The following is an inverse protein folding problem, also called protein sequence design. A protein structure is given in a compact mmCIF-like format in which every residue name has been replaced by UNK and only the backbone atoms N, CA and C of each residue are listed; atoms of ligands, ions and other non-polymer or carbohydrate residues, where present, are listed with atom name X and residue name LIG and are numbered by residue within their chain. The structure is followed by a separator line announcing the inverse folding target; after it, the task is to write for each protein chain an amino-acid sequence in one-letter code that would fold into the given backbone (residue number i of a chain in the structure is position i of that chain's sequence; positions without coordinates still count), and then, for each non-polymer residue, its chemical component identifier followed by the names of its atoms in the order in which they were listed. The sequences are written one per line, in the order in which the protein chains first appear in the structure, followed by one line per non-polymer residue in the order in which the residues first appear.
data_IF_545999047862
#
_entry.id   IF_545999047862
#
_cell.length_a   1.000
_cell.length_b   1.000
_cell.length_c   1.000
_cell.angle_alpha   90.00
_cell.angle_beta   90.00
_cell.angle_gamma   90.00
#
_symmetry.space_group_name_H-M   'P 1'
#
loop_
_entity.id
_entity.type
_entity.pdbx_description
1 polymer ?
#
# COMPACT_ATOMS: atom_id res chain seq x y z
N UNK A 1 17.77 -15.77 -13.04
CA UNK A 1 17.17 -15.37 -11.87
C UNK A 1 17.04 -13.23 -11.79
N UNK A 2 16.31 -12.93 -11.80
CA UNK A 2 16.31 -11.60 -11.70
C UNK A 2 16.67 -11.05 -10.36
N UNK A 3 18.08 -11.16 -10.28
CA UNK A 3 18.58 -10.64 -8.66
C UNK A 3 18.33 -9.63 -8.22
N UNK A 4 17.12 -9.54 -7.38
CA UNK A 4 16.52 -8.37 -6.98
C UNK A 4 18.11 -7.42 -5.77
N UNK A 5 18.60 -6.68 -6.19
CA UNK A 5 19.13 -5.71 -5.48
C UNK A 5 18.18 -4.54 -5.20
N UNK A 6 16.74 -4.58 -5.78
CA UNK A 6 15.73 -3.73 -6.11
C UNK A 6 14.94 -3.75 -4.98
N UNK A 7 15.25 -3.09 -4.10
CA UNK A 7 14.37 -2.24 -2.77
C UNK A 7 12.59 -2.49 -3.49
N UNK A 8 12.26 -2.09 -4.07
CA UNK A 8 11.31 -1.19 -5.00
C UNK A 8 10.00 -1.47 -4.32
N UNK A 9 9.53 -0.48 -3.37
CA UNK A 9 8.62 -0.30 -2.87
C UNK A 9 7.90 1.34 -3.66
N UNK A 10 6.73 0.80 -3.31
CA UNK A 10 5.96 2.46 -3.34
C UNK A 10 5.18 2.68 -2.48
N UNK A 11 5.02 3.37 -1.36
CA UNK A 11 4.01 3.99 -0.13
C UNK A 11 3.51 5.35 -0.29
N UNK A 12 2.16 5.54 -0.35
CA UNK A 12 1.51 6.73 -0.08
C UNK A 12 0.80 6.92 1.27
N UNK A 13 0.49 8.01 2.05
CA UNK A 13 -0.01 8.67 2.78
C UNK A 13 -0.10 9.55 3.04
N UNK A 14 -1.12 10.57 3.76
CA UNK A 14 -1.30 12.14 4.06
C UNK A 14 -1.80 13.02 2.53
N UNK A 15 -2.54 12.18 1.86
CA UNK A 15 -2.53 12.82 0.50
C UNK A 15 -3.75 13.99 0.87
N UNK A 16 -2.95 15.00 0.27
CA UNK A 16 -3.90 16.49 0.43
C UNK A 16 -3.56 17.49 -0.77
N UNK A 17 -5.12 17.90 -0.95
CA UNK A 17 -5.12 18.04 -2.39
C UNK A 17 -5.85 20.00 -1.88
N UNK A 18 -5.51 21.28 -1.89
CA UNK A 18 -5.60 22.24 -2.11
C UNK A 18 -5.87 23.60 -3.24
N UNK A 19 -6.69 24.46 -2.93
CA UNK A 19 -6.64 25.39 -3.94
C UNK A 19 -6.92 26.51 -3.51
N UNK A 20 -7.07 27.61 -4.33
CA UNK A 20 -7.58 29.26 -3.72
C UNK A 20 -8.81 28.96 -3.97
N UNK A 21 -10.13 28.28 -2.94
CA UNK A 21 -11.34 28.71 -2.91
C UNK A 21 -11.66 29.44 -1.46
N UNK A 22 -12.22 30.41 -1.75
CA UNK A 22 -12.55 31.47 -0.46
C UNK A 22 -13.07 30.69 0.11
N UNK A 23 -14.46 29.32 0.25
CA UNK A 23 -15.69 28.88 0.90
C UNK A 23 -15.25 27.73 1.27
N UNK A 24 -14.09 27.04 1.01
CA UNK A 24 -13.42 25.43 1.59
C UNK A 24 -12.34 25.58 2.68
N UNK A 25 -11.87 26.91 3.40
CA UNK A 25 -10.77 27.34 3.59
C UNK A 25 -9.62 26.56 3.01
N UNK A 26 -9.62 26.50 1.40
CA UNK A 26 -8.74 25.95 0.43
C UNK A 26 -8.19 24.50 0.24
N UNK A 27 -9.31 23.50 1.49
CA UNK A 27 -8.81 22.16 1.28
C UNK A 27 -9.92 21.65 0.13
N UNK A 28 -9.61 20.65 -0.76
CA UNK A 28 -10.49 19.92 -1.81
C UNK A 28 -10.39 18.80 -1.26
N UNK A 29 -9.59 17.84 -1.06
CA UNK A 29 -9.55 16.64 -0.62
C UNK A 29 -8.46 15.98 0.59
N UNK A 30 -8.83 14.83 1.71
CA UNK A 30 -7.44 14.50 1.94
C UNK A 30 -7.85 13.59 2.09
N UNK A 31 -6.81 12.08 2.62
CA UNK A 31 -6.80 10.88 3.17
C UNK A 31 -5.70 11.06 3.48
N UNK A 32 -6.06 9.90 4.97
CA UNK A 32 -4.87 9.09 5.81
C UNK A 32 -4.95 8.00 5.51
N UNK A 33 -6.08 7.43 5.49
CA UNK A 33 -6.15 5.65 5.26
C UNK A 33 -6.13 5.82 6.86
N UNK A 34 -6.20 6.04 7.72
CA UNK A 34 -6.63 5.66 9.35
C UNK A 34 -8.22 4.87 9.59
N UNK A 35 -8.68 5.55 8.75
CA UNK A 35 -10.35 4.95 8.66
C UNK A 35 -10.07 3.46 8.36
N UNK A 36 -9.34 2.76 7.73
CA UNK A 36 -8.84 0.76 7.32
C UNK A 36 -8.39 0.78 8.35
N UNK A 37 -7.84 1.02 9.62
CA UNK A 37 -7.19 0.59 10.85
C UNK A 37 -8.39 -0.33 11.18
N UNK A 38 -9.41 -0.66 11.56
CA UNK A 38 -10.46 -1.74 12.19
C UNK A 38 -10.20 -2.78 11.27
N UNK A 39 -9.95 -2.36 10.00
CA UNK A 39 -10.24 -3.57 8.58
C UNK A 39 -8.81 -4.07 8.42
N UNK A 40 -7.56 -4.08 9.02
CA UNK A 40 -6.77 -5.26 8.94
C UNK A 40 -6.65 -6.19 9.49
N UNK A 41 -6.39 -6.91 8.94
CA UNK A 41 -6.63 -8.74 8.94
C UNK A 41 -4.98 -9.10 9.22
N UNK A 42 -4.40 -10.61 9.59
CA UNK A 42 -3.68 -11.08 9.66
C UNK A 42 -2.96 -11.15 8.24
N UNK A 43 -1.61 -11.16 8.04
CA UNK A 43 -0.60 -11.24 7.15
C UNK A 43 -0.70 -12.39 6.22
N UNK A 44 -0.85 -12.81 5.48
CA UNK A 44 -1.14 -13.80 4.92
C UNK A 44 0.03 -14.33 4.03
N UNK A 45 0.80 -15.87 4.32
CA UNK A 45 1.86 -16.51 3.76
C UNK A 45 3.05 -15.40 3.38
N UNK A 46 3.81 -15.13 4.02
CA UNK A 46 4.73 -14.51 4.46
C UNK A 46 6.46 -15.39 3.68
N UNK A 47 6.71 -15.49 2.88
CA UNK A 47 7.40 -16.40 2.00
C UNK A 47 8.75 -16.21 2.76
N UNK A 48 9.17 -15.02 3.13
CA UNK A 48 10.69 -14.57 3.59
C UNK A 48 10.93 -14.25 5.16
N UNK A 49 9.68 -13.65 5.67
CA UNK A 49 9.55 -13.18 7.25
C UNK A 49 8.19 -13.12 7.55
N UNK A 50 8.58 -13.91 8.83
CA UNK A 50 7.61 -13.91 10.07
C UNK A 50 6.72 -12.77 10.59
N UNK A 51 5.76 -12.25 9.68
CA UNK A 51 5.32 -11.24 9.93
C UNK A 51 3.99 -11.76 10.52
N UNK A 52 4.11 -11.46 12.24
CA UNK A 52 2.96 -12.01 12.75
C UNK A 52 1.75 -10.47 13.11
N UNK A 53 0.61 -10.98 13.19
CA UNK A 53 -0.54 -9.75 13.66
C UNK A 53 -1.27 -9.57 12.79
N UNK A 54 -2.53 -8.26 12.80
CA UNK A 54 -3.51 -8.08 11.81
C UNK A 54 -2.50 -6.84 11.20
N UNK A 55 -2.16 -6.61 9.62
CA UNK A 55 -0.96 -5.40 9.59
C UNK A 55 -1.81 -5.29 8.20
N UNK A 56 -2.61 -5.45 7.58
CA UNK A 56 -2.54 -5.62 6.13
C UNK A 56 -4.31 -5.77 5.84
N UNK A 57 -5.26 -5.09 4.98
CA UNK A 57 -6.31 -4.93 4.14
C UNK A 57 -6.14 -4.95 2.74
N UNK A 58 -6.66 -5.36 2.05
CA UNK A 58 -6.76 -5.34 0.62
C UNK A 58 -8.15 -4.41 0.09
N UNK A 59 -8.71 -3.88 1.24
CA UNK A 59 -10.50 -2.95 1.21
C UNK A 59 -9.61 -1.76 0.85
N UNK A 60 -10.05 -0.95 -0.07
CA UNK A 60 -9.44 1.04 -0.29
C UNK A 60 -10.53 1.74 0.68
N UNK A 61 -10.06 2.33 0.94
CA UNK A 61 -10.72 3.61 1.65
C UNK A 61 -12.01 4.32 0.48
N UNK A 62 -13.12 4.45 1.23
CA UNK A 62 -14.47 5.11 0.66
C UNK A 62 -14.02 5.87 -0.20
N UNK A 63 -14.38 5.04 -1.92
CA UNK A 63 -14.26 6.10 -3.10
C UNK A 63 -13.13 5.65 -3.86
N UNK A 64 -12.32 5.11 -3.14
CA UNK A 64 -10.72 4.64 -3.38
C UNK A 64 -11.10 3.67 -4.29
N UNK A 65 -10.33 2.76 -5.39
CA UNK A 65 -10.93 1.75 -6.25
C UNK A 65 -9.25 1.58 -6.47
N UNK A 66 -9.00 -0.07 -5.98
CA UNK A 66 -7.91 -0.82 -6.65
C UNK A 66 -8.07 -2.05 -8.01
N UNK A 67 -6.98 -1.96 -8.61
CA UNK A 67 -7.57 -2.91 -10.40
C UNK A 67 -5.84 -3.59 -9.64
N UNK A 68 -6.25 -4.92 -8.89
CA UNK A 68 -5.40 -5.70 -8.72
C UNK A 68 -5.31 -6.78 -9.48
N UNK A 69 -6.05 -6.67 -10.53
CA UNK A 69 -6.21 -8.15 -11.88
C UNK A 69 -5.19 -8.37 -12.45
N UNK A 70 -4.22 -7.71 -12.80
CA UNK A 70 -3.21 -7.60 -14.14
C UNK A 70 -1.59 -7.81 -13.75
N UNK A 71 -1.55 -8.19 -12.78
CA UNK A 71 -0.56 -8.86 -12.11
C UNK A 71 -0.31 -10.69 -12.17
N UNK A 72 0.28 -11.48 -12.65
CA UNK A 72 0.30 -12.70 -12.77
C UNK A 72 -0.44 -13.70 -11.65
N UNK A 73 -0.17 -14.67 -11.55
CA UNK A 73 -0.96 -15.69 -11.16
C UNK A 73 -0.32 -15.43 -9.72
N UNK A 74 -1.46 -15.66 -8.43
CA UNK A 74 -1.05 -14.96 -7.19
C UNK A 74 -0.03 -16.00 -6.70
N UNK A 75 1.47 -15.39 -6.46
CA UNK A 75 2.29 -16.28 -6.03
C UNK A 75 2.81 -17.13 -4.85
N UNK A 76 1.48 -16.99 -3.94
CA UNK A 76 1.27 -17.23 -2.55
C UNK A 76 1.07 -16.26 -1.42
N UNK A 77 2.14 -15.32 -1.60
CA UNK A 77 1.61 -14.20 -0.52
C UNK A 77 0.94 -13.37 -0.63
N UNK A 78 -0.62 -13.72 -0.96
CA UNK A 78 -1.69 -12.70 -1.30
C UNK A 78 -1.21 -11.23 -0.43
N UNK A 79 -0.90 -11.03 0.66
CA UNK A 79 -0.86 -9.71 1.55
C UNK A 79 -0.07 -9.13 0.95
N UNK A 80 1.19 -9.38 -0.01
CA UNK A 80 1.85 -8.71 -1.08
C UNK A 80 1.84 -8.63 -2.00
N UNK A 81 0.28 -8.83 -3.28
CA UNK A 81 -0.53 -8.90 -4.26
C UNK A 81 -0.67 -7.60 -4.37
N UNK A 82 -0.20 -6.58 -5.25
CA UNK A 82 -0.64 -5.27 -5.97
C UNK A 82 -0.68 -4.30 -4.53
N UNK A 83 -1.52 -3.16 -4.78
CA UNK A 83 -1.64 -2.09 -3.76
C UNK A 83 -2.65 -2.96 -2.76
N UNK A 84 -2.35 -2.89 -1.72
CA UNK A 84 -2.62 -3.03 -0.51
C UNK A 84 -2.74 -1.76 0.93
N UNK A 85 -3.08 -1.95 2.03
CA UNK A 85 -2.83 -0.88 2.90
C UNK A 85 -2.49 -1.36 4.03
N UNK A 86 -1.31 -1.17 4.61
CA UNK A 86 -0.52 -1.34 5.34
C UNK A 86 -0.43 -0.28 7.00
N UNK A 87 -0.59 -1.51 8.02
CA UNK A 87 0.41 -0.97 9.18
C UNK A 87 1.61 -0.74 8.88
N UNK A 88 2.03 0.53 8.92
CA UNK A 88 3.17 1.18 8.27
C UNK A 88 4.60 0.92 9.64
N UNK A 89 4.51 0.50 11.14
CA UNK A 89 5.57 -0.29 11.62
C UNK A 89 5.62 -1.50 11.36
N UNK A 90 4.28 -2.45 11.39
CA UNK A 90 4.77 -3.67 11.29
C UNK A 90 5.34 -3.83 10.01
N UNK A 91 4.81 -3.54 8.46
CA UNK A 91 5.50 -3.57 7.20
C UNK A 91 7.07 -2.96 7.58
N UNK A 92 7.69 -1.60 8.50
CA UNK A 92 8.20 -1.58 8.57
C UNK A 92 9.74 -2.47 8.97
N UNK A 93 8.94 -3.10 10.24
CA UNK A 93 9.79 -4.03 11.35
C UNK A 93 9.82 -5.11 10.67
N UNK A 94 9.21 -5.81 9.88
CA UNK A 94 9.77 -7.04 9.57
C UNK A 94 10.52 -7.33 8.12
N UNK A 95 10.92 -6.07 7.35
CA UNK A 95 11.81 -7.02 6.10
C UNK A 95 12.29 -5.65 6.52
N UNK A 96 14.05 -5.96 6.51
CA UNK A 96 15.04 -5.64 6.58
C UNK A 96 15.78 -4.46 5.47
N UNK A 97 15.35 -3.65 4.67
CA UNK A 97 16.11 -2.97 3.80
C UNK A 97 15.67 -1.50 3.61
N UNK A 98 16.27 -0.24 4.04
CA UNK A 98 15.80 0.85 4.03
C UNK A 98 14.11 1.71 4.06
N UNK A 99 13.09 0.46 4.89
CA UNK A 99 11.73 0.71 4.31
C UNK A 99 11.41 1.59 5.16
N UNK A 100 12.66 1.81 6.29
CA UNK A 100 12.42 3.35 7.34
C UNK A 100 12.57 4.21 7.26
N UNK A 101 13.00 3.96 6.01
CA UNK A 101 13.42 6.15 5.13
C UNK A 101 11.84 6.70 4.79
N UNK A 102 10.90 5.72 4.43
CA UNK A 102 9.33 6.50 4.46
C UNK A 102 8.81 6.63 5.81
N UNK A 103 9.86 7.72 6.21
CA UNK A 103 8.98 7.96 7.91
C UNK A 103 8.18 9.57 7.85
N UNK A 104 7.61 9.80 7.07
CA UNK A 104 6.61 10.77 7.02
C UNK A 104 5.08 10.45 6.97
N UNK A 105 5.12 9.17 6.70
CA UNK A 105 3.66 7.68 7.09
C UNK A 105 3.33 8.06 8.46
N UNK A 106 2.14 7.44 8.79
CA UNK A 106 1.92 6.78 10.11
C UNK A 106 0.47 5.87 10.14
N UNK A 107 0.52 5.05 10.95
CA UNK A 107 -0.63 4.37 10.42
C UNK A 107 -0.71 3.41 9.83
N UNK A 108 -1.61 3.50 9.17
CA UNK A 108 -2.35 2.73 7.97
C UNK A 108 -2.01 3.41 6.66
N UNK A 109 -1.08 2.93 6.00
CA UNK A 109 -0.43 3.72 4.50
C UNK A 109 -0.87 2.92 3.31
N UNK A 110 -1.16 3.53 2.00
CA UNK A 110 -1.53 2.50 0.80
C UNK A 110 0.03 2.17 0.46
N UNK A 111 0.38 1.00 -0.01
CA UNK A 111 1.48 0.29 -0.42
C UNK A 111 1.45 -0.48 -1.37
N UNK A 112 2.87 -0.93 -1.77
CA UNK A 112 3.20 -1.93 -2.72
C UNK A 112 4.26 -2.21 -2.59
N UNK A 113 4.95 -3.48 -2.41
CA UNK A 113 6.15 -3.51 -2.28
C UNK A 113 6.17 -5.18 -2.89
N UNK A 114 7.04 -4.66 -4.43
CA UNK A 114 7.66 -5.61 -5.34
C UNK A 114 8.64 -6.49 -5.30
N UNK A 115 9.59 -6.44 -3.77
CA UNK A 115 10.45 -6.87 -3.56
C UNK A 115 9.83 -7.88 -3.07
N UNK A 116 9.14 -8.07 -2.24
CA UNK A 116 8.44 -8.98 -1.26
C UNK A 116 7.73 -10.09 -2.34
N UNK A 117 6.84 -8.98 -3.50
CA UNK A 117 6.12 -9.97 -3.99
C UNK A 117 7.18 -10.96 -5.03
N UNK A 118 7.98 -11.11 -5.67
CA UNK A 118 9.30 -11.47 -6.62
C UNK A 118 10.01 -12.15 -5.15
N UNK A 119 10.18 -12.07 -4.44
CA UNK A 119 10.60 -12.70 -3.16
C UNK A 119 9.38 -14.41 -2.83
N UNK A 120 8.47 -13.97 -3.03
CA UNK A 120 7.39 -14.63 -2.70
C UNK A 120 6.79 -16.45 -4.42
N UNK A 121 7.85 -16.15 -5.45
CA UNK A 121 8.77 -17.10 -6.12
C UNK A 121 7.47 -16.35 -7.39
N UNK A 122 7.15 -15.18 -7.31
CA UNK A 122 6.43 -14.86 -8.59
C UNK A 122 7.51 -14.70 -10.07
N UNK A 123 7.12 -14.97 -11.04
CA UNK A 123 7.50 -15.19 -12.32
C UNK A 123 7.20 -13.43 -13.58
N UNK A 124 6.42 -13.39 -12.71
CA UNK A 124 5.32 -12.19 -13.53
C UNK A 124 6.04 -10.50 -13.12
N UNK A 125 5.51 -9.80 -13.75
CA UNK A 125 5.59 -8.39 -14.06
C UNK A 125 4.35 -8.11 -12.62
N UNK A 126 4.55 -7.21 -11.76
CA UNK A 126 3.13 -6.85 -11.08
C UNK A 126 2.92 -5.55 -11.66
N UNK A 127 1.52 -5.89 -12.33
CA UNK A 127 0.93 -4.48 -12.62
C UNK A 127 -0.49 -3.92 -12.07
N UNK A 128 -0.29 -2.99 -11.29
CA UNK A 128 -1.29 -2.87 -10.29
C UNK A 128 -1.68 -1.26 -10.27
N UNK A 129 -3.32 -1.02 -10.03
CA UNK A 129 -3.46 0.74 -9.95
C UNK A 129 -4.17 0.94 -9.02
N UNK A 130 -3.71 1.80 -8.29
CA UNK A 130 -4.52 2.80 -7.23
C UNK A 130 -5.09 4.03 -7.66
N UNK A 131 -6.51 4.06 -7.79
CA UNK A 131 -7.13 5.38 -8.55
C UNK A 131 -7.84 5.84 -7.36
N UNK A 132 -7.77 7.09 -6.78
CA UNK A 132 -8.39 7.99 -5.92
C UNK A 132 -9.82 8.03 -6.30
N UNK A 133 -10.45 8.50 -5.46
CA UNK A 133 -12.50 9.37 -5.74
C UNK A 133 -11.68 10.51 -7.14
N UNK A 134 -12.80 10.40 -7.97
CA UNK A 134 -12.90 11.83 -8.22
C UNK A 134 -13.42 13.11 -7.57
N UNK A 135 -12.76 13.64 -7.35
CA UNK A 135 -12.83 15.22 -6.38
C UNK A 135 -13.13 16.40 -8.00
N UNK A 136 -14.37 16.88 -7.20
CA UNK A 136 -15.05 17.66 -7.97
C UNK A 136 -14.49 19.57 -7.53
N UNK A 137 -14.14 20.20 -8.74
CA UNK A 137 -13.38 21.19 -8.58
C UNK A 137 -14.41 22.66 -9.06
N UNK A 138 -15.43 22.08 -8.83
CA UNK A 138 -16.85 23.15 -9.38
C UNK A 138 -17.13 24.53 -8.17
#
# INVERSE_FOLDING_TARGET
ARNATDDWYWAIDNVLLTGEFADLGGILFREDFESLAGSLAPVVANSSHDITGNAVTGTPSTGWTLDNSNYGSPSGCVSFDGWNFWDLLTWQSSLMDDREMFHRGRGVVALVDSDQYDNCGSTELMHTILTSPAIDMR
#
